data_IF_166933091916
#
_entry.id   IF_166933091916
#
_cell.length_a   1.000
_cell.length_b   1.000
_cell.length_c   1.000
_cell.angle_alpha   90.00
_cell.angle_beta   90.00
_cell.angle_gamma   90.00
#
_symmetry.space_group_name_H-M   'P 1'
#
loop_
_entity.id
_entity.type
_entity.pdbx_description
1 polymer ?
#
# COMPACT_ATOMS: atom_id res chain seq x y z
N UNK A 1 -53.05 -3.34 -20.51
CA UNK A 1 -52.20 -2.27 -20.05
C UNK A 1 -51.11 -1.90 -18.88
N UNK A 2 -50.36 -3.71 -18.53
CA UNK A 2 -49.51 -3.84 -17.56
C UNK A 2 -48.36 -4.49 -18.93
N UNK A 3 -48.00 -4.67 -19.34
CA UNK A 3 -46.65 -5.01 -20.16
C UNK A 3 -45.60 -3.52 -20.80
N UNK A 4 -46.21 -2.87 -21.01
CA UNK A 4 -45.75 -1.35 -21.53
C UNK A 4 -44.56 -0.72 -20.47
N UNK A 5 -44.90 -1.28 -18.89
CA UNK A 5 -44.19 -0.67 -18.05
C UNK A 5 -42.83 -1.34 -17.74
N UNK A 6 -42.82 -2.95 -17.40
CA UNK A 6 -42.06 -3.82 -17.90
C UNK A 6 -41.13 -3.53 -18.82
N UNK A 7 -41.43 -3.14 -19.90
CA UNK A 7 -40.35 -2.94 -21.17
C UNK A 7 -39.56 -1.42 -21.30
N UNK A 8 -40.48 -0.59 -20.11
CA UNK A 8 -39.35 0.76 -19.91
C UNK A 8 -38.37 0.60 -18.73
N UNK A 9 -38.61 -0.29 -17.88
CA UNK A 9 -37.81 -0.90 -16.81
C UNK A 9 -36.64 -1.64 -17.55
N UNK A 10 -36.67 -2.15 -18.41
CA UNK A 10 -35.55 -3.33 -19.01
C UNK A 10 -34.79 -2.31 -19.27
N UNK A 11 -35.53 -1.21 -20.70
CA UNK A 11 -34.47 -0.39 -21.48
C UNK A 11 -33.64 0.43 -20.53
N UNK A 12 -34.04 0.91 -19.38
CA UNK A 12 -33.70 1.97 -18.64
C UNK A 12 -32.28 0.98 -17.64
N UNK A 13 -32.41 0.00 -17.11
CA UNK A 13 -31.96 -0.79 -16.40
C UNK A 13 -30.34 -1.11 -17.62
N UNK A 14 -30.73 -1.61 -18.59
CA UNK A 14 -29.81 -1.72 -19.75
C UNK A 14 -29.00 -0.27 -19.98
N UNK A 15 -29.31 0.52 -20.23
CA UNK A 15 -28.47 2.24 -20.11
C UNK A 15 -28.13 2.30 -19.18
N UNK A 16 -28.20 1.92 -17.69
CA UNK A 16 -27.27 2.29 -16.70
C UNK A 16 -26.38 1.42 -16.80
N UNK A 17 -26.80 0.03 -16.91
CA UNK A 17 -25.42 -0.56 -17.06
C UNK A 17 -24.31 -0.57 -18.33
N UNK A 18 -24.92 -0.27 -19.28
CA UNK A 18 -23.94 0.68 -20.19
C UNK A 18 -23.34 1.89 -20.26
N UNK A 19 -23.89 2.71 -19.48
CA UNK A 19 -23.19 3.69 -18.89
C UNK A 19 -22.47 3.71 -17.16
N UNK A 20 -22.68 2.97 -16.71
CA UNK A 20 -21.83 2.38 -15.58
C UNK A 20 -20.71 1.64 -15.71
N UNK A 21 -20.37 0.84 -17.01
CA UNK A 21 -18.78 -0.03 -17.24
C UNK A 21 -18.50 1.30 -17.53
N UNK A 22 -18.25 2.69 -18.53
CA UNK A 22 -17.30 2.97 -19.00
C UNK A 22 -17.22 4.92 -17.57
N UNK A 23 -18.23 4.70 -17.45
CA UNK A 23 -18.04 5.87 -15.51
C UNK A 23 -16.80 4.31 -14.36
N UNK A 24 -17.28 3.13 -14.82
CA UNK A 24 -16.04 3.04 -13.71
C UNK A 24 -14.85 2.82 -14.05
N UNK A 25 -14.90 2.71 -15.76
CA UNK A 25 -13.17 2.56 -16.12
C UNK A 25 -12.40 3.91 -16.30
N UNK A 26 -13.41 5.14 -16.63
CA UNK A 26 -13.01 6.26 -15.97
C UNK A 26 -12.18 6.66 -14.84
N UNK A 27 -13.20 6.11 -14.16
CA UNK A 27 -12.97 6.59 -12.65
C UNK A 27 -11.48 5.49 -12.10
N UNK A 28 -11.09 4.69 -12.71
CA UNK A 28 -10.45 3.51 -12.50
C UNK A 28 -9.02 4.15 -12.78
N UNK A 29 -8.92 4.58 -14.56
CA UNK A 29 -8.14 5.75 -15.03
C UNK A 29 -7.80 6.63 -14.02
N UNK A 30 -8.65 7.75 -13.07
CA UNK A 30 -8.30 9.05 -13.00
C UNK A 30 -7.46 8.25 -11.58
N UNK A 31 -7.59 6.85 -11.38
CA UNK A 31 -6.84 6.89 -9.69
C UNK A 31 -5.73 5.53 -10.42
N UNK A 32 -4.80 5.72 -10.94
CA UNK A 32 -3.60 4.99 -11.57
C UNK A 32 -2.53 5.17 -10.43
N UNK A 33 -2.61 6.12 -9.83
CA UNK A 33 -1.43 6.86 -9.07
C UNK A 33 -2.17 7.92 -8.04
N UNK A 34 -2.53 7.07 -6.76
CA UNK A 34 -3.09 8.42 -5.85
C UNK A 34 -2.54 8.01 -4.61
N UNK A 35 -2.68 9.40 -3.69
CA UNK A 35 -2.51 8.75 -2.06
C UNK A 35 -3.88 9.36 -0.98
N UNK A 36 -3.98 8.53 -0.98
CA UNK A 36 -5.44 8.31 0.21
C UNK A 36 -5.32 8.96 1.63
N UNK A 37 -6.15 9.73 1.72
CA UNK A 37 -6.03 10.20 3.39
C UNK A 37 -6.99 9.32 4.00
N UNK A 38 -6.18 8.86 5.34
CA UNK A 38 -6.82 7.79 6.26
C UNK A 38 -8.22 8.39 6.37
N UNK A 39 -9.02 7.52 6.45
CA UNK A 39 -10.33 7.81 6.65
C UNK A 39 -11.17 8.29 5.51
N UNK A 40 -11.12 8.88 4.34
CA UNK A 40 -11.55 9.12 3.54
C UNK A 40 -12.25 7.67 2.46
N UNK A 41 -13.33 7.64 1.61
CA UNK A 41 -13.71 6.56 1.18
C UNK A 41 -12.88 6.12 0.03
N UNK A 42 -11.82 7.02 -0.87
CA UNK A 42 -10.83 6.06 -1.35
C UNK A 42 -9.56 5.71 -0.53
N UNK A 43 -9.76 5.87 0.56
CA UNK A 43 -8.30 4.96 1.29
C UNK A 43 -9.16 3.53 1.49
N UNK A 44 -10.16 3.57 1.82
CA UNK A 44 -10.85 2.28 2.12
C UNK A 44 -11.34 1.55 1.06
N UNK A 45 -11.48 2.02 -0.36
CA UNK A 45 -12.12 1.47 -1.29
C UNK A 45 -10.17 0.91 -2.54
N UNK A 46 -9.44 1.45 -2.05
CA UNK A 46 -8.65 1.84 -3.09
C UNK A 46 -7.25 0.70 -2.08
N UNK A 47 -7.04 0.65 -1.29
CA UNK A 47 -5.91 -0.10 -0.45
C UNK A 47 -6.42 -1.26 -0.04
N UNK A 48 -5.41 -1.88 -0.22
CA UNK A 48 -5.46 -3.20 0.52
C UNK A 48 -5.47 -3.36 2.11
N UNK A 49 -6.74 -4.12 2.55
CA UNK A 49 -7.10 -4.22 3.74
C UNK A 49 -5.95 -4.46 4.77
N UNK A 50 -4.90 -4.89 3.90
CA UNK A 50 -3.42 -5.48 4.87
C UNK A 50 -3.17 -3.81 5.24
N UNK A 51 -2.64 -3.44 4.17
CA UNK A 51 -2.09 -1.95 3.80
C UNK A 51 -2.54 -0.85 5.09
N UNK A 52 -3.76 -1.26 5.29
CA UNK A 52 -4.76 -0.58 5.79
C UNK A 52 -4.61 -0.39 7.17
N UNK A 53 -4.80 -1.92 7.50
CA UNK A 53 -4.43 -2.74 9.25
C UNK A 53 -3.14 -2.47 9.77
N UNK A 54 -2.16 -1.98 8.79
CA UNK A 54 -0.75 -1.77 9.56
C UNK A 54 -0.39 -1.03 10.46
N UNK A 55 0.19 -1.62 11.64
CA UNK A 55 0.44 -0.90 13.10
C UNK A 55 1.45 0.00 12.82
N UNK A 56 0.85 1.31 13.56
CA UNK A 56 1.27 2.64 13.51
C UNK A 56 2.54 2.51 14.68
N UNK A 57 3.04 3.12 14.91
CA UNK A 57 4.24 3.61 15.59
C UNK A 57 3.78 4.23 16.23
N UNK A 58 3.92 4.75 18.01
CA UNK A 58 3.15 5.82 19.04
C UNK A 58 3.81 7.10 18.63
N UNK A 59 5.02 7.32 18.42
CA UNK A 59 5.93 8.02 17.69
C UNK A 59 6.62 8.41 16.61
N UNK A 60 5.87 9.02 15.50
CA UNK A 60 6.67 8.94 14.14
C UNK A 60 5.52 10.18 13.57
N UNK A 61 6.20 10.13 12.19
CA UNK A 61 5.69 11.35 11.02
C UNK A 61 4.57 10.67 10.56
N UNK A 62 3.49 11.06 10.04
CA UNK A 62 1.93 10.61 9.69
C UNK A 62 2.10 9.71 8.65
N UNK A 63 1.54 8.76 8.52
CA UNK A 63 2.03 7.63 7.61
C UNK A 63 1.18 8.28 6.22
N UNK A 64 2.57 7.51 5.12
CA UNK A 64 1.85 8.14 3.96
C UNK A 64 1.50 6.99 3.37
N UNK A 65 0.49 7.26 2.58
CA UNK A 65 0.05 5.74 1.72
C UNK A 65 -0.46 5.63 0.22
N UNK A 66 0.03 4.76 -0.73
CA UNK A 66 0.02 5.73 -1.87
C UNK A 66 -0.74 4.02 -2.41
N UNK A 67 -1.82 3.85 -3.46
CA UNK A 67 -1.86 3.02 -4.29
C UNK A 67 -1.72 3.12 -5.82
N UNK A 68 -2.11 1.94 -6.30
CA UNK A 68 -2.19 2.33 -7.86
C UNK A 68 -2.87 1.11 -8.31
N UNK A 69 -3.31 1.24 -9.57
CA UNK A 69 -4.22 0.33 -10.10
C UNK A 69 -3.28 -0.57 -11.24
N UNK A 70 -2.25 -0.04 -11.27
CA UNK A 70 -1.74 -0.68 -12.32
C UNK A 70 -1.33 -0.23 -13.84
N UNK A 71 -0.55 0.20 -14.40
CA UNK A 71 -0.60 0.66 -15.65
C UNK A 71 0.03 -0.45 -16.85
N UNK A 72 -0.77 -1.18 -17.79
CA UNK A 72 -0.17 -2.28 -18.54
C UNK A 72 0.59 -3.36 -17.74
N UNK A 73 1.81 -3.52 -18.18
CA UNK A 73 2.25 -4.66 -17.21
C UNK A 73 2.86 -4.23 -16.08
N UNK A 74 2.81 -3.33 -15.49
CA UNK A 74 2.76 -2.73 -14.02
C UNK A 74 1.65 -3.58 -12.91
N UNK A 75 1.88 -4.21 -12.05
CA UNK A 75 0.74 -4.99 -11.28
C UNK A 75 0.17 -3.69 -10.30
N UNK A 76 -0.88 -3.82 -10.39
CA UNK A 76 -1.49 -2.93 -9.19
C UNK A 76 -0.61 -2.91 -7.40
N UNK A 77 -0.68 -2.17 -6.78
CA UNK A 77 0.37 -1.43 -5.71
C UNK A 77 -0.12 -0.89 -4.60
N UNK A 78 -0.57 -1.41 -3.51
CA UNK A 78 -0.82 -0.78 -2.18
C UNK A 78 0.22 -0.56 -1.28
N UNK A 79 0.53 0.69 -0.91
CA UNK A 79 1.62 0.52 0.05
C UNK A 79 1.34 1.95 1.22
N UNK A 80 2.17 1.60 2.04
CA UNK A 80 2.00 2.52 3.27
C UNK A 80 3.62 2.41 3.59
N UNK A 81 4.77 4.25 4.04
CA UNK A 81 5.29 4.75 4.27
C UNK A 81 5.47 4.96 5.52
N UNK A 82 6.08 4.56 6.81
CA UNK A 82 6.49 4.81 7.93
C UNK A 82 7.62 6.03 7.86
N UNK A 83 7.82 7.24 9.01
CA UNK A 83 9.15 7.25 9.21
C UNK A 83 8.92 7.64 10.49
N UNK A 84 10.11 7.14 10.97
CA UNK A 84 10.89 6.48 12.84
C UNK A 84 11.75 7.35 12.91
N UNK A 85 11.79 7.20 14.39
CA UNK A 85 12.94 7.77 15.42
C UNK A 85 13.66 6.56 15.18
N UNK A 86 15.45 6.42 14.97
CA UNK A 86 16.18 5.09 14.71
C UNK A 86 16.43 4.52 16.17
N UNK A 87 15.63 5.19 17.24
CA UNK A 87 15.83 4.42 18.73
C UNK A 87 14.51 3.41 18.25
N UNK A 88 13.35 3.61 17.94
CA UNK A 88 12.44 3.24 17.36
C UNK A 88 12.21 1.93 16.51
N UNK A 89 13.60 2.22 15.64
CA UNK A 89 13.31 1.60 14.20
C UNK A 89 13.23 -0.09 14.84
N UNK A 90 14.05 -0.86 15.71
CA UNK A 90 14.19 -2.24 16.13
C UNK A 90 12.80 -2.74 16.05
N UNK A 91 11.98 -2.17 16.97
CA UNK A 91 10.77 -1.98 17.54
C UNK A 91 9.64 -2.50 16.69
N UNK A 92 9.70 -1.21 15.42
CA UNK A 92 8.98 -0.69 15.12
C UNK A 92 8.98 -2.30 13.47
N UNK A 93 9.84 -2.31 13.10
CA UNK A 93 10.63 -3.47 12.45
C UNK A 93 9.93 -4.66 13.34
N UNK A 94 10.32 -5.30 14.46
CA UNK A 94 9.71 -6.46 14.93
C UNK A 94 8.21 -6.14 14.59
N UNK A 95 7.64 -5.49 15.37
CA UNK A 95 6.30 -5.10 15.30
C UNK A 95 5.06 -5.65 13.56
N UNK A 96 5.84 -4.84 12.79
CA UNK A 96 5.76 -5.41 11.69
C UNK A 96 5.93 -6.20 10.98
N UNK A 97 6.60 -7.04 11.23
CA UNK A 97 7.06 -8.41 10.91
C UNK A 97 5.67 -9.64 12.04
N UNK A 98 5.91 -8.93 12.82
CA UNK A 98 4.76 -10.13 14.01
C UNK A 98 3.39 -9.45 13.21
N UNK A 99 3.16 -8.56 12.62
CA UNK A 99 1.92 -8.58 11.86
C UNK A 99 1.50 -9.15 10.89
N UNK A 100 2.19 -8.93 9.77
CA UNK A 100 2.57 -9.88 8.77
C UNK A 100 2.47 -11.43 9.38
N UNK A 101 2.86 -11.80 10.19
CA UNK A 101 2.92 -13.15 10.83
C UNK A 101 1.05 -13.49 10.68
N UNK A 102 0.94 -12.90 11.38
CA UNK A 102 -0.40 -12.57 12.02
C UNK A 102 -1.79 -12.76 11.28
N UNK A 103 -0.97 -12.63 10.25
CA UNK A 103 -1.94 -12.45 8.56
C UNK A 103 -1.70 -13.40 7.74
N UNK A 104 -0.95 -14.61 8.23
CA UNK A 104 -0.45 -15.90 7.85
C UNK A 104 0.42 -15.46 6.54
N UNK A 105 0.95 -14.61 6.48
CA UNK A 105 2.32 -14.43 5.61
C UNK A 105 3.31 -14.84 6.32
N UNK A 106 4.39 -15.96 5.18
CA UNK A 106 5.57 -16.46 5.82
C UNK A 106 6.58 -15.41 5.02
N UNK A 107 7.72 -15.41 5.90
CA UNK A 107 9.07 -15.01 4.95
C UNK A 107 9.40 -15.96 4.14
N UNK A 108 9.54 -15.18 2.47
CA UNK A 108 10.08 -16.73 1.27
C UNK A 108 11.66 -16.63 1.25
N UNK A 109 12.23 -15.47 2.34
CA UNK A 109 13.78 -15.75 1.84
C UNK A 109 14.62 -14.80 0.40
N UNK A 110 15.67 -15.22 0.01
CA UNK A 110 16.70 -13.97 1.07
C UNK A 110 16.46 -12.41 1.12
N UNK A 111 17.24 -11.84 2.20
CA UNK A 111 17.59 -10.38 2.07
C UNK A 111 17.86 -10.03 0.77
N UNK A 112 17.18 -9.08 0.20
CA UNK A 112 17.73 -8.49 -0.53
C UNK A 112 18.77 -6.64 -0.06
N UNK A 113 19.76 -7.27 0.08
CA UNK A 113 20.64 -6.27 0.88
C UNK A 113 21.09 -5.22 -0.64
N UNK A 114 20.41 -3.96 -0.85
CA UNK A 114 21.11 -3.08 -1.83
C UNK A 114 22.15 -2.00 -1.01
N UNK A 115 23.31 -1.84 -1.09
CA UNK A 115 23.67 -0.83 -0.45
C UNK A 115 23.81 0.17 -1.49
N UNK A 116 23.21 1.20 -1.62
CA UNK A 116 23.40 2.65 -2.29
C UNK A 116 24.56 3.24 -1.22
N UNK A 117 25.47 4.17 -2.16
CA UNK A 117 26.62 5.13 -1.96
C UNK A 117 25.81 5.79 -0.62
N UNK A 118 24.38 6.45 -0.86
CA UNK A 118 23.68 7.16 0.62
C UNK A 118 22.79 6.80 1.30
N UNK A 119 22.56 4.98 1.21
CA UNK A 119 21.45 4.40 2.13
C UNK A 119 21.73 3.38 1.96
N UNK A 120 21.45 2.36 3.05
CA UNK A 120 21.32 0.69 3.18
C UNK A 120 20.06 0.53 2.98
N UNK A 121 19.38 -0.73 1.78
CA UNK A 121 18.23 -0.27 1.92
C UNK A 121 18.36 -2.20 1.99
N UNK A 122 17.30 -2.90 3.02
CA UNK A 122 17.11 -3.96 3.20
C UNK A 122 15.43 -4.60 3.49
N UNK A 123 15.03 -5.11 2.16
CA UNK A 123 13.97 -5.76 1.61
C UNK A 123 13.80 -7.23 2.39
N UNK A 124 12.57 -7.27 2.87
CA UNK A 124 11.95 -8.57 3.07
C UNK A 124 10.76 -9.09 2.56
N UNK A 125 10.66 -10.11 2.02
CA UNK A 125 9.37 -10.55 1.09
C UNK A 125 8.69 -11.59 1.73
N UNK A 126 7.33 -11.79 1.89
CA UNK A 126 6.43 -12.19 2.79
C UNK A 126 5.38 -12.75 1.76
N UNK A 127 5.34 -14.10 1.50
CA UNK A 127 4.09 -14.30 0.94
C UNK A 127 3.11 -15.40 1.46
N UNK A 128 2.15 -15.42 1.17
CA UNK A 128 1.25 -16.69 1.22
C UNK A 128 1.37 -17.88 0.68
N UNK A 129 2.17 -18.88 1.22
CA UNK A 129 2.27 -20.31 0.35
C UNK A 129 0.67 -21.04 -0.10
N UNK A 130 -0.24 -20.46 0.39
CA UNK A 130 -1.64 -20.92 -0.15
C UNK A 130 -2.73 -20.18 -0.90
N UNK A 131 -1.97 -18.57 -1.42
CA UNK A 131 -2.37 -17.68 -1.92
C UNK A 131 -1.11 -17.15 -3.02
N UNK A 132 -1.89 -16.45 -4.19
CA UNK A 132 -0.28 -15.58 -5.04
C UNK A 132 -0.26 -14.10 -4.52
N UNK A 133 -0.06 -14.24 -3.52
CA UNK A 133 -0.04 -12.80 -2.26
C UNK A 133 1.27 -12.67 -2.35
N UNK A 134 1.64 -11.35 -2.46
CA UNK A 134 3.23 -11.13 -2.12
C UNK A 134 3.59 -9.96 -1.47
N UNK A 135 4.26 -9.60 0.20
CA UNK A 135 4.82 -8.39 0.54
C UNK A 135 5.84 -8.40 0.43
N UNK A 136 6.08 -6.97 0.46
CA UNK A 136 7.54 -6.44 0.88
C UNK A 136 7.57 -5.67 1.50
N UNK A 137 8.27 -5.97 2.81
CA UNK A 137 8.40 -5.07 3.72
C UNK A 137 10.10 -4.48 3.58
N UNK A 138 9.99 -3.00 3.38
CA UNK A 138 11.18 -2.27 3.28
C UNK A 138 11.50 -1.71 4.39
N UNK A 139 13.06 -1.89 4.56
CA UNK A 139 13.54 -0.72 5.70
C UNK A 139 14.86 -0.03 4.60
N UNK A 140 14.85 1.11 4.95
CA UNK A 140 15.64 2.46 4.26
C UNK A 140 16.53 3.33 5.58
N UNK A 141 18.17 2.69 5.82
CA UNK A 141 18.58 3.55 6.58
C UNK A 141 19.41 4.63 5.49
N UNK A 142 19.22 6.00 5.51
CA UNK A 142 20.37 6.40 4.81
C UNK A 142 21.74 6.73 5.57
N UNK A 143 22.36 6.61 4.72
CA UNK A 143 23.77 7.08 5.30
C UNK A 143 24.05 8.24 5.65
N UNK A 144 24.82 8.53 6.52
CA UNK A 144 24.80 10.42 7.13
C UNK A 144 25.46 11.23 6.49
N UNK A 145 24.34 12.42 5.83
CA UNK A 145 24.61 13.16 5.71
C UNK A 145 26.09 14.11 6.46
N UNK A 146 27.00 14.22 6.41
CA UNK A 146 28.18 14.47 7.02
C UNK A 146 28.11 16.03 7.35
N UNK A 147 27.15 16.75 8.15
CA UNK A 147 26.86 18.13 8.42
C UNK A 147 26.11 18.47 9.80
N UNK A 148 26.55 18.83 10.35
CA UNK A 148 26.08 19.38 12.00
C UNK A 148 24.72 20.11 11.53
N UNK A 149 23.78 19.51 11.92
CA UNK A 149 22.47 20.24 11.54
C UNK A 149 21.83 19.07 12.56
N UNK A 150 21.29 19.75 13.75
CA UNK A 150 20.30 19.51 14.65
C UNK A 150 19.67 18.01 14.64
N UNK A 151 19.35 17.96 16.05
CA UNK A 151 18.57 16.73 16.49
C UNK A 151 17.20 15.89 16.22
N UNK A 152 17.13 16.69 15.00
CA UNK A 152 15.49 16.41 13.88
C UNK A 152 15.80 15.45 12.70
N UNK A 153 17.39 15.14 12.96
CA UNK A 153 17.49 14.68 11.17
C UNK A 153 17.81 13.56 10.96
N UNK A 154 17.28 12.28 11.72
CA UNK A 154 17.58 11.02 11.03
C UNK A 154 16.24 10.36 11.54
N UNK A 155 15.41 10.13 10.49
CA UNK A 155 14.15 9.14 10.37
C UNK A 155 14.88 7.88 9.89
N UNK A 156 14.27 6.84 10.47
CA UNK A 156 14.33 5.43 9.51
C UNK A 156 13.53 5.05 8.65
N UNK A 157 12.86 4.67 7.46
CA UNK A 157 12.18 4.93 6.73
C UNK A 157 11.59 3.31 6.48
N UNK A 158 10.10 3.02 6.95
CA UNK A 158 10.04 2.04 6.82
C UNK A 158 8.48 1.79 5.70
N UNK A 159 8.61 0.57 4.44
CA UNK A 159 7.17 0.51 3.42
C UNK A 159 6.83 -0.92 3.54
N UNK A 160 5.62 -0.94 3.43
CA UNK A 160 5.01 -1.88 3.76
C UNK A 160 4.08 -2.36 2.35
N UNK A 161 4.48 -2.73 1.60
CA UNK A 161 4.37 -2.90 -0.22
C UNK A 161 3.50 -4.24 -0.32
N UNK A 162 2.04 -4.26 -0.73
CA UNK A 162 1.64 -5.77 -1.33
C UNK A 162 1.20 -5.09 -3.16
N UNK A 163 1.29 -6.55 -3.27
CA UNK A 163 0.99 -6.54 -4.96
C UNK A 163 -0.49 -7.28 -4.80
N UNK A 164 -1.35 -6.62 -5.54
CA UNK A 164 -2.81 -7.70 -5.97
C UNK A 164 -2.27 -8.20 -7.45
#
# INVERSE_FOLDING_TARGET
MRWLTVSRCGGAALLLALLAWPLGMLWVLSHEDYHPEPGSLDYYLGLSSLVRGVPLPADGDAPQYYGSTGDGPKPPVSMVTLQVPPEQASATLARLQAYLQTKGLQPTGPFQHEATGTATLQDWEYANPQRTEVVVLRHVVHAQATARTDGASRRVTFSVMHYD
#
